data_IF_764180793306
#
_entry.id   IF_764180793306
#
_cell.length_a   1.000
_cell.length_b   1.000
_cell.length_c   1.000
_cell.angle_alpha   90.00
_cell.angle_beta   90.00
_cell.angle_gamma   90.00
#
_symmetry.space_group_name_H-M   'P 1'
#
loop_
_entity.id
_entity.type
_entity.pdbx_description
1 polymer ?
#
# COMPACT_ATOMS: atom_id res chain seq x y z
N UNK A 1 3.90 -9.42 16.12
CA UNK A 1 2.98 -9.72 15.45
C UNK A 1 3.64 -11.43 15.24
N UNK A 2 2.92 -12.05 15.95
CA UNK A 2 3.03 -13.64 15.68
C UNK A 2 2.72 -14.07 14.45
N UNK A 3 3.53 -14.76 13.44
CA UNK A 3 2.68 -15.78 12.03
C UNK A 3 1.54 -16.61 12.45
N UNK A 4 2.22 -16.88 13.64
CA UNK A 4 1.49 -18.36 14.16
C UNK A 4 -0.34 -18.12 14.42
N UNK A 5 -0.44 -17.28 15.03
CA UNK A 5 -1.63 -16.57 15.70
C UNK A 5 -2.53 -15.48 14.04
N UNK A 6 -2.06 -15.18 13.40
CA UNK A 6 -2.16 -14.26 12.53
C UNK A 6 -2.52 -14.89 10.90
N UNK A 7 -3.51 -15.48 10.65
CA UNK A 7 -4.05 -16.04 9.93
C UNK A 7 -3.67 -14.99 8.13
N UNK A 8 -3.84 -13.81 8.33
CA UNK A 8 -3.26 -12.76 7.37
C UNK A 8 -1.68 -12.52 6.78
N UNK A 9 -1.18 -12.45 7.94
CA UNK A 9 0.10 -12.41 7.91
C UNK A 9 0.74 -13.81 7.41
N UNK A 10 0.33 -15.11 7.90
CA UNK A 10 1.03 -16.53 7.64
C UNK A 10 0.64 -16.33 6.06
N UNK A 11 -0.47 -16.01 5.48
CA UNK A 11 -0.81 -15.99 3.88
C UNK A 11 0.56 -15.23 3.14
N UNK A 12 0.47 -13.63 3.61
CA UNK A 12 1.38 -13.28 3.18
C UNK A 12 3.29 -13.37 3.07
N UNK A 13 3.36 -14.23 4.04
CA UNK A 13 4.22 -15.00 4.20
C UNK A 13 4.90 -16.31 3.08
N UNK A 14 3.74 -17.24 2.74
CA UNK A 14 3.63 -18.12 1.82
C UNK A 14 3.93 -17.41 0.19
N UNK A 15 2.77 -15.93 0.14
CA UNK A 15 3.49 -15.49 -1.03
C UNK A 15 4.28 -14.82 -1.05
N UNK A 16 4.84 -14.50 -0.15
CA UNK A 16 6.67 -13.58 -0.37
C UNK A 16 7.36 -14.59 -0.96
N UNK A 17 7.31 -16.38 -0.54
CA UNK A 17 8.45 -17.36 -0.27
C UNK A 17 7.78 -17.46 -1.57
N UNK A 18 6.70 -17.71 -2.81
CA UNK A 18 6.58 -17.45 -4.08
C UNK A 18 7.62 -16.53 -5.30
N UNK A 19 7.65 -15.23 -4.87
CA UNK A 19 8.45 -14.54 -5.38
C UNK A 19 10.05 -14.63 -5.23
N UNK A 20 10.36 -15.27 -3.85
CA UNK A 20 11.89 -15.87 -3.47
C UNK A 20 11.93 -14.71 -2.56
N UNK A 21 11.22 -13.93 -1.95
CA UNK A 21 11.84 -12.81 -1.22
C UNK A 21 12.84 -13.74 0.20
N UNK A 22 14.18 -13.60 0.52
CA UNK A 22 15.23 -13.37 1.68
C UNK A 22 14.42 -13.82 2.66
N UNK A 23 14.89 -14.74 3.66
CA UNK A 23 14.18 -15.20 4.92
C UNK A 23 14.51 -13.58 5.91
N UNK A 24 15.98 -13.40 5.76
CA UNK A 24 16.29 -12.44 6.44
C UNK A 24 15.30 -10.88 6.84
N UNK A 25 14.91 -10.39 4.95
CA UNK A 25 14.03 -9.25 4.63
C UNK A 25 13.27 -9.52 5.37
N UNK A 26 12.36 -10.56 5.50
CA UNK A 26 11.19 -10.81 5.97
C UNK A 26 11.22 -11.19 7.78
N UNK A 27 12.01 -11.17 8.36
CA UNK A 27 12.37 -11.68 9.44
C UNK A 27 12.70 -9.78 10.04
N UNK A 28 13.25 -9.25 9.24
CA UNK A 28 13.47 -7.82 9.14
C UNK A 28 12.43 -7.17 9.39
N UNK A 29 11.38 -7.14 8.41
CA UNK A 29 10.08 -6.60 8.79
C UNK A 29 8.88 -6.46 9.68
N UNK A 30 9.17 -8.12 9.87
CA UNK A 30 8.48 -8.65 11.06
C UNK A 30 8.80 -7.86 12.68
N UNK A 31 10.24 -6.93 12.20
CA UNK A 31 10.57 -6.89 14.02
C UNK A 31 10.45 -5.95 13.86
N UNK A 32 10.44 -4.83 12.80
CA UNK A 32 10.27 -3.96 12.26
C UNK A 32 8.12 -3.32 12.62
N UNK A 33 7.30 -4.15 12.54
CA UNK A 33 6.64 -4.53 12.83
C UNK A 33 6.07 -4.53 14.30
N UNK A 34 7.27 -4.98 15.05
CA UNK A 34 7.52 -5.01 16.61
C UNK A 34 7.36 -4.09 17.18
N UNK A 35 7.64 -2.90 16.57
CA UNK A 35 8.12 -1.16 17.08
C UNK A 35 9.41 -0.96 17.19
N UNK A 36 10.41 -1.90 16.91
CA UNK A 36 11.91 -1.56 16.05
C UNK A 36 12.05 -0.54 15.37
N UNK A 37 10.91 0.42 14.98
CA UNK A 37 10.97 1.74 14.27
C UNK A 37 9.83 2.20 14.16
N UNK A 38 10.54 3.83 14.18
CA UNK A 38 9.46 5.18 14.54
C UNK A 38 8.38 5.31 13.45
N UNK A 39 8.14 4.30 12.59
CA UNK A 39 7.40 4.20 11.01
C UNK A 39 5.85 3.71 11.54
N UNK A 40 5.35 4.20 11.50
CA UNK A 40 3.53 3.76 11.31
C UNK A 40 3.00 4.38 10.34
N UNK A 41 2.78 3.38 9.65
CA UNK A 41 2.15 2.73 8.37
C UNK A 41 0.43 3.32 8.22
N UNK A 42 -0.36 3.94 7.48
CA UNK A 42 -1.52 3.67 7.13
C UNK A 42 -2.23 3.33 5.81
N UNK A 43 -3.09 2.95 6.05
CA UNK A 43 -4.16 1.97 4.97
C UNK A 43 -5.04 3.25 4.26
N UNK A 44 -4.35 3.62 3.08
CA UNK A 44 -5.25 4.83 2.53
C UNK A 44 -5.53 4.39 1.23
N UNK A 45 -6.78 4.67 0.68
CA UNK A 45 -7.43 4.40 -1.04
C UNK A 45 -7.58 5.90 -1.20
N UNK A 46 -7.21 5.78 -2.61
CA UNK A 46 -7.12 7.01 -3.69
C UNK A 46 -8.26 6.38 -4.94
N UNK A 47 -9.26 7.39 -5.10
CA UNK A 47 -10.10 6.87 -6.48
C UNK A 47 -10.11 8.43 -7.43
N UNK A 48 -9.80 7.86 -8.42
CA UNK A 48 -10.16 9.04 -9.65
C UNK A 48 -10.25 8.39 -10.89
N UNK A 49 -10.11 9.06 -11.78
CA UNK A 49 -10.41 8.76 -13.49
C UNK A 49 -9.07 8.90 -14.58
N UNK A 50 -8.68 8.30 -14.74
CA UNK A 50 -7.88 8.08 -16.23
C UNK A 50 -8.25 8.76 -16.93
N UNK A 51 -7.20 8.74 -17.80
CA UNK A 51 -7.58 8.23 -19.91
C UNK A 51 -9.39 7.74 -20.23
N UNK A 52 -10.08 8.21 -21.01
CA UNK A 52 -11.09 8.06 -21.51
C UNK A 52 -11.54 7.76 -20.83
N UNK A 53 -12.12 8.28 -19.35
CA UNK A 53 -13.23 7.63 -18.05
C UNK A 53 -12.86 6.48 -17.51
N UNK A 54 -11.50 5.70 -17.53
CA UNK A 54 -11.06 4.61 -17.00
C UNK A 54 -11.43 5.09 -15.60
N UNK A 55 -12.03 4.00 -14.88
CA UNK A 55 -12.38 4.42 -13.32
C UNK A 55 -11.04 3.47 -12.44
N UNK A 56 -10.36 4.27 -11.02
CA UNK A 56 -9.09 3.79 -11.19
C UNK A 56 -9.31 4.05 -9.36
N UNK A 57 -8.98 2.88 -8.44
CA UNK A 57 -8.87 2.29 -7.14
C UNK A 57 -7.19 2.33 -7.14
N UNK A 58 -6.63 3.18 -5.96
CA UNK A 58 -5.39 2.74 -5.80
C UNK A 58 -5.39 2.85 -4.55
N UNK A 59 -5.13 1.32 -3.64
CA UNK A 59 -4.76 1.43 -2.64
C UNK A 59 -3.21 1.62 -1.79
N UNK A 60 -3.18 2.56 -1.00
CA UNK A 60 -2.08 2.37 -1.00
C UNK A 60 -1.60 2.31 1.11
N UNK A 61 -0.04 2.11 1.32
CA UNK A 61 0.20 1.83 2.79
C UNK A 61 1.17 2.55 2.47
N UNK A 62 1.23 3.44 3.55
CA UNK A 62 2.50 4.91 3.64
C UNK A 62 2.61 5.01 5.01
N UNK A 63 3.85 5.73 5.43
CA UNK A 63 4.38 6.41 6.63
C UNK A 63 3.78 7.93 6.23
N UNK A 64 3.70 8.59 5.45
CA UNK A 64 3.54 9.92 5.16
C UNK A 64 2.39 9.84 3.86
N UNK A 65 0.70 10.39 4.81
CA UNK A 65 0.08 10.68 3.62
C UNK A 65 0.04 11.68 2.79
N UNK A 66 0.66 12.89 3.22
CA UNK A 66 0.94 14.13 2.67
C UNK A 66 1.58 13.87 1.34
N UNK A 67 2.69 13.35 1.54
CA UNK A 67 3.36 13.15 0.33
C UNK A 67 2.63 11.86 -0.62
N UNK A 68 2.21 10.85 0.02
CA UNK A 68 1.26 10.03 -1.07
C UNK A 68 0.49 10.39 -1.50
N UNK A 69 -0.64 11.24 -1.12
CA UNK A 69 -1.81 12.22 -2.05
C UNK A 69 -0.74 13.10 -2.72
N UNK A 70 0.26 13.88 -2.10
CA UNK A 70 0.49 14.56 -3.85
C UNK A 70 1.32 13.65 -4.71
N UNK A 71 2.02 12.75 -4.58
CA UNK A 71 2.67 11.89 -5.81
C UNK A 71 1.37 11.18 -6.11
N UNK A 72 -0.02 10.72 -5.67
CA UNK A 72 -1.00 10.13 -6.60
C UNK A 72 -1.67 11.19 -7.35
N UNK A 73 -1.59 12.33 -6.75
CA UNK A 73 -2.22 13.45 -7.57
C UNK A 73 -1.24 13.47 -8.67
N UNK A 74 0.07 13.98 -8.60
CA UNK A 74 0.63 14.08 -9.69
C UNK A 74 0.43 13.09 -10.63
N UNK A 75 0.79 11.94 -10.93
CA UNK A 75 0.51 10.58 -11.32
C UNK A 75 -0.53 10.73 -11.90
N UNK A 76 -2.06 10.85 -11.63
CA UNK A 76 -2.99 11.60 -12.26
C UNK A 76 -3.05 12.31 -13.66
N UNK A 77 -2.92 13.28 -12.90
CA UNK A 77 -2.74 14.55 -13.75
C UNK A 77 -1.83 14.50 -14.86
N UNK A 78 -0.21 13.78 -14.28
CA UNK A 78 0.68 13.92 -15.98
C UNK A 78 0.35 12.65 -17.12
N UNK A 79 -1.16 11.51 -16.41
CA UNK A 79 -1.24 10.57 -17.51
C UNK A 79 -2.75 10.75 -17.57
N UNK A 80 -2.89 12.44 -18.02
CA UNK A 80 -4.48 13.06 -18.87
C UNK A 80 -5.67 12.25 -17.53
N UNK A 81 -5.73 11.99 -16.29
CA UNK A 81 -6.96 11.74 -15.15
C UNK A 81 -6.65 12.82 -14.32
N UNK A 82 -7.69 12.47 -13.67
CA UNK A 82 -7.38 12.96 -11.94
C UNK A 82 -7.87 12.26 -11.02
N UNK A 83 -7.38 12.89 -10.35
CA UNK A 83 -7.64 12.01 -8.51
C UNK A 83 -9.04 12.35 -7.96
N UNK A 84 -9.78 11.93 -7.94
CA UNK A 84 -11.26 12.11 -6.90
C UNK A 84 -11.32 12.13 -5.78
N UNK A 85 -12.18 12.49 -4.99
CA UNK A 85 -12.80 12.30 -4.06
C UNK A 85 -13.40 10.81 -3.50
N UNK A 86 -12.85 10.60 -2.34
CA UNK A 86 -13.44 8.88 -1.40
C UNK A 86 -15.33 8.56 -2.16
N UNK A 87 -15.25 8.09 -2.49
CA UNK A 87 -16.23 7.29 -3.15
C UNK A 87 -16.92 7.96 -4.51
N UNK A 88 -16.03 8.34 -5.20
CA UNK A 88 -16.35 9.09 -6.96
C UNK A 88 -16.33 7.78 -7.57
N UNK A 89 -15.81 6.60 -7.67
CA UNK A 89 -15.43 5.13 -8.49
C UNK A 89 -15.96 4.24 -7.76
N UNK A 90 -16.62 3.88 -6.41
CA UNK A 90 -16.59 2.79 -5.35
C UNK A 90 -18.33 2.68 -5.90
#
# INVERSE_FOLDING_TARGET
PNPESNQALRLVLERAKTYSVPNHIIEKAIDKAKGAGDENFDHLRYEGFGPSGSMLIVDALTNNVNRTASDVRAAFGKNGGNMGVSGSVA
#
